data_IF_437872244417
#
_entry.id   IF_437872244417
#
_cell.length_a   1.000
_cell.length_b   1.000
_cell.length_c   1.000
_cell.angle_alpha   90.00
_cell.angle_beta   90.00
_cell.angle_gamma   90.00
#
_symmetry.space_group_name_H-M   'P 1'
#
loop_
_entity.id
_entity.type
_entity.pdbx_description
1 polymer ?
#
# COMPACT_ATOMS: atom_id res chain seq x y z
N UNK A 1 24.39 -6.07 28.82
CA UNK A 1 22.87 -6.44 28.40
C UNK A 1 22.93 -6.30 26.85
N UNK A 2 22.87 -7.11 26.31
CA UNK A 2 22.99 -7.11 24.38
C UNK A 2 20.84 -7.38 24.50
N UNK A 3 20.60 -6.05 23.46
CA UNK A 3 19.45 -5.83 22.98
C UNK A 3 19.59 -6.98 21.81
N UNK A 4 19.13 -7.71 21.60
CA UNK A 4 18.78 -8.50 20.22
C UNK A 4 17.99 -7.82 19.45
N UNK A 5 18.43 -6.73 18.54
CA UNK A 5 17.41 -5.93 17.49
C UNK A 5 16.89 -7.29 16.90
N UNK A 6 15.97 -7.05 16.81
CA UNK A 6 14.71 -8.41 15.72
C UNK A 6 14.59 -7.17 14.64
N UNK A 7 15.68 -7.54 13.69
CA UNK A 7 14.88 -6.92 12.94
C UNK A 7 14.26 -7.88 11.82
N UNK A 8 12.75 -7.23 12.19
CA UNK A 8 11.43 -7.78 11.74
C UNK A 8 12.07 -7.46 9.82
N UNK A 9 12.28 -8.26 9.22
CA UNK A 9 12.66 -8.36 7.82
C UNK A 9 11.18 -7.66 7.03
N UNK A 10 10.54 -6.56 7.21
CA UNK A 10 9.64 -6.14 5.82
C UNK A 10 10.16 -6.50 4.98
N UNK A 11 9.11 -7.15 4.08
CA UNK A 11 9.02 -7.43 2.39
C UNK A 11 8.91 -6.18 1.89
N UNK A 12 8.53 -5.08 2.58
CA UNK A 12 7.87 -3.68 2.13
C UNK A 12 9.20 -3.19 1.47
N UNK A 13 9.49 -2.73 0.14
CA UNK A 13 10.22 -1.84 -0.54
C UNK A 13 9.45 -0.66 -0.28
N UNK A 14 10.50 0.33 0.97
CA UNK A 14 10.12 1.69 1.39
C UNK A 14 10.97 2.33 0.50
N UNK A 15 10.48 3.89 -0.14
CA UNK A 15 11.35 4.83 -0.61
C UNK A 15 12.07 5.72 0.12
N UNK A 16 13.28 5.89 0.09
CA UNK A 16 14.29 6.84 1.23
C UNK A 16 13.46 8.05 1.57
N UNK A 17 12.84 8.66 0.45
CA UNK A 17 11.41 9.79 0.83
C UNK A 17 10.54 9.46 1.79
N UNK A 18 10.10 8.61 1.94
CA UNK A 18 9.43 7.92 2.96
C UNK A 18 9.63 7.53 4.23
N UNK A 19 10.80 7.07 4.13
CA UNK A 19 11.59 6.55 4.92
C UNK A 19 11.82 7.97 5.71
N UNK A 20 12.27 8.66 5.05
CA UNK A 20 13.05 10.37 5.95
C UNK A 20 11.69 10.82 6.81
N UNK A 21 10.87 10.56 6.20
CA UNK A 21 9.64 11.42 6.31
C UNK A 21 8.79 10.64 8.14
N UNK A 22 8.88 9.21 7.52
CA UNK A 22 8.97 8.56 8.96
C UNK A 22 9.82 8.96 10.14
N UNK A 23 10.94 9.13 9.65
CA UNK A 23 11.34 9.19 10.52
C UNK A 23 11.63 10.41 11.58
N UNK A 24 11.29 11.33 11.17
CA UNK A 24 11.53 13.12 11.50
C UNK A 24 9.70 13.27 11.68
N UNK A 25 8.83 12.72 11.54
CA UNK A 25 7.64 12.99 11.90
C UNK A 25 7.12 12.70 13.36
N UNK A 26 6.04 13.37 13.70
CA UNK A 26 5.19 12.43 14.80
C UNK A 26 4.12 11.67 14.51
N UNK A 27 4.10 10.96 15.78
CA UNK A 27 3.20 9.99 15.51
C UNK A 27 1.86 10.00 14.64
N UNK A 28 1.12 11.33 15.14
CA UNK A 28 -0.29 11.68 14.27
C UNK A 28 -0.33 12.77 13.47
N UNK A 29 1.22 13.16 12.76
CA UNK A 29 1.46 13.98 11.72
C UNK A 29 0.61 13.26 10.51
N UNK A 30 0.58 14.19 9.19
CA UNK A 30 -0.20 13.29 8.14
C UNK A 30 1.01 13.09 7.16
N UNK A 31 0.70 11.73 6.66
CA UNK A 31 1.81 11.64 5.96
C UNK A 31 1.33 11.13 4.69
N UNK A 32 1.15 10.88 3.35
CA UNK A 32 1.35 11.36 2.22
C UNK A 32 1.81 10.22 0.94
N UNK A 33 1.57 8.86 1.10
CA UNK A 33 2.28 7.62 0.23
C UNK A 33 1.46 7.08 -0.50
N UNK A 34 2.28 6.58 -2.13
CA UNK A 34 1.71 5.39 -2.91
C UNK A 34 2.01 4.16 -2.04
N UNK A 35 0.75 3.10 -1.80
CA UNK A 35 1.06 1.70 -1.45
C UNK A 35 1.46 0.84 -2.84
N UNK A 36 1.91 0.43 -3.38
CA UNK A 36 1.70 -1.18 -4.22
C UNK A 36 1.49 -2.12 -3.96
N UNK A 37 0.44 -2.75 -4.02
CA UNK A 37 -0.17 -3.77 -3.59
C UNK A 37 0.94 -5.00 -4.37
N UNK A 38 1.25 -6.07 -3.32
CA UNK A 38 2.02 -7.53 -3.49
C UNK A 38 1.47 -8.39 -5.14
N UNK A 39 0.05 -8.22 -5.00
CA UNK A 39 -0.45 -8.89 -6.09
C UNK A 39 -0.52 -8.01 -7.18
N UNK A 40 0.30 -9.28 -8.03
CA UNK A 40 0.67 -8.71 -9.72
C UNK A 40 -0.21 -8.72 -10.84
N UNK A 41 -0.73 -8.02 -11.42
CA UNK A 41 -1.19 -7.60 -12.57
C UNK A 41 -0.62 -9.43 -13.62
N UNK A 42 -1.56 -10.08 -14.78
CA UNK A 42 -0.88 -11.31 -15.44
C UNK A 42 -0.94 -11.07 -17.12
N UNK A 43 0.19 -9.86 -17.21
CA UNK A 43 0.31 -9.18 -17.98
C UNK A 43 0.78 -10.02 -19.41
N UNK A 44 1.25 -11.20 -19.16
CA UNK A 44 1.92 -12.51 -20.00
C UNK A 44 0.15 -13.16 -20.37
N UNK A 45 -0.84 -13.53 -19.57
CA UNK A 45 -1.99 -13.97 -19.81
C UNK A 45 -2.94 -13.29 -20.49
N UNK A 46 -2.48 -11.92 -20.58
CA UNK A 46 -3.82 -11.19 -21.04
C UNK A 46 -3.10 -10.22 -22.11
N UNK A 47 -1.80 -10.90 -23.24
CA UNK A 47 -1.27 -9.91 -23.85
C UNK A 47 -2.12 -9.64 -25.33
N UNK A 48 -2.76 -10.75 -25.68
CA UNK A 48 -3.62 -11.12 -26.86
C UNK A 48 -4.44 -10.84 -26.74
N UNK A 49 -5.40 -10.69 -25.21
CA UNK A 49 -6.78 -9.68 -25.23
C UNK A 49 -6.72 -7.99 -26.07
N UNK A 50 -8.34 -7.87 -26.37
CA UNK A 50 -8.39 -6.40 -26.64
C UNK A 50 -8.15 -5.43 -25.31
N UNK A 51 -7.44 -4.31 -25.83
CA UNK A 51 -7.42 -3.57 -24.69
C UNK A 51 -8.68 -3.38 -23.79
N UNK A 52 -9.96 -3.29 -23.86
CA UNK A 52 -10.78 -2.94 -23.25
C UNK A 52 -11.43 -4.05 -22.39
N UNK A 53 -10.93 -5.59 -22.52
CA UNK A 53 -10.52 -6.59 -21.50
C UNK A 53 -9.54 -6.81 -20.86
N UNK A 54 -8.30 -6.41 -21.19
CA UNK A 54 -7.29 -6.05 -20.48
C UNK A 54 -7.89 -5.07 -19.30
N UNK A 55 -8.24 -3.89 -19.77
CA UNK A 55 -8.58 -2.60 -18.99
C UNK A 55 -9.48 -3.45 -18.02
N UNK A 56 -10.52 -4.26 -18.08
CA UNK A 56 -11.84 -4.68 -17.34
C UNK A 56 -10.83 -5.79 -15.92
N UNK A 57 -9.79 -6.56 -16.58
CA UNK A 57 -9.01 -7.25 -15.64
C UNK A 57 -8.35 -6.77 -14.88
N UNK A 58 -7.58 -6.02 -15.42
CA UNK A 58 -6.61 -5.07 -14.23
C UNK A 58 -7.53 -4.27 -13.19
N UNK A 59 -9.05 -3.90 -13.50
CA UNK A 59 -9.55 -2.92 -12.59
C UNK A 59 -10.07 -4.02 -11.98
N UNK A 60 -10.72 -5.45 -12.33
CA UNK A 60 -11.53 -5.86 -11.20
C UNK A 60 -10.66 -6.76 -10.17
N UNK A 61 -9.06 -7.32 -10.59
CA UNK A 61 -8.27 -7.79 -9.78
C UNK A 61 -7.72 -6.10 -9.26
N UNK A 62 -7.78 -5.02 -9.39
CA UNK A 62 -7.28 -3.56 -8.68
C UNK A 62 -8.48 -3.85 -7.30
N UNK A 63 -9.57 -3.87 -7.58
CA UNK A 63 -10.82 -3.81 -6.85
C UNK A 63 -10.97 -4.89 -5.81
N UNK A 64 -10.90 -6.07 -5.96
CA UNK A 64 -10.66 -7.23 -5.07
C UNK A 64 -9.11 -7.41 -4.44
N UNK A 65 -7.99 -7.28 -5.06
CA UNK A 65 -7.24 -7.31 -3.89
C UNK A 65 -6.70 -6.15 -3.29
N UNK A 66 -7.57 -5.25 -3.76
CA UNK A 66 -7.47 -3.78 -2.22
C UNK A 66 -8.55 -3.56 -1.29
N UNK A 67 -9.27 -4.46 -1.59
CA UNK A 67 -10.53 -4.68 -0.35
C UNK A 67 -10.25 -4.77 0.92
N UNK A 68 -9.34 -5.59 1.17
CA UNK A 68 -8.70 -5.90 2.88
C UNK A 68 -8.07 -5.15 3.18
N UNK A 69 -7.40 -4.36 2.19
CA UNK A 69 -7.08 -3.39 2.64
C UNK A 69 -8.03 -1.94 3.31
N UNK A 70 -8.35 -1.56 2.08
CA UNK A 70 -9.02 -0.56 2.27
C UNK A 70 -10.48 -0.76 4.40
N UNK A 71 -10.48 -2.06 3.72
CA UNK A 71 -11.39 -2.52 5.21
C UNK A 71 -10.84 -2.19 6.11
N UNK A 72 -9.51 -2.36 6.38
CA UNK A 72 -8.52 -2.09 7.20
C UNK A 72 -8.82 -0.55 7.53
N UNK A 73 -8.40 0.25 6.70
CA UNK A 73 -7.51 1.21 7.30
C UNK A 73 -8.94 2.21 7.34
N UNK A 74 -10.63 1.51 7.23
CA UNK A 74 -11.50 2.03 7.30
C UNK A 74 -11.83 1.94 9.07
N UNK A 75 -11.07 1.40 10.24
CA UNK A 75 -10.95 0.87 11.01
C UNK A 75 -10.81 2.57 11.85
N UNK A 76 -9.68 3.42 11.35
CA UNK A 76 -8.81 4.31 11.51
C UNK A 76 -9.58 5.53 11.17
N UNK A 77 -10.84 6.14 11.57
CA UNK A 77 -11.40 6.64 10.67
C UNK A 77 -10.70 8.31 11.34
N UNK A 78 -10.31 8.24 12.14
CA UNK A 78 -9.80 9.74 12.69
C UNK A 78 -8.42 9.55 12.27
N UNK A 79 -7.11 8.82 11.45
CA UNK A 79 -6.35 8.63 10.98
C UNK A 79 -5.73 8.44 10.08
N UNK A 80 -7.19 8.24 8.85
CA UNK A 80 -6.79 8.19 7.59
C UNK A 80 -7.70 9.17 7.14
N UNK A 81 -7.38 9.77 6.02
CA UNK A 81 -7.80 11.11 5.58
C UNK A 81 -7.72 11.30 4.39
N UNK A 82 -7.21 10.71 3.60
CA UNK A 82 -7.52 9.92 2.13
C UNK A 82 -7.47 8.57 1.60
N UNK A 83 -8.34 7.64 1.25
CA UNK A 83 -8.05 7.09 0.52
C UNK A 83 -8.36 6.78 -1.26
N UNK A 84 -7.61 6.63 -2.17
CA UNK A 84 -7.56 6.83 -3.46
C UNK A 84 -6.99 5.61 -4.51
N UNK A 85 -7.72 4.72 -4.92
CA UNK A 85 -7.44 3.45 -5.29
C UNK A 85 -6.68 3.74 -7.37
N UNK A 86 -5.83 3.55 -7.33
CA UNK A 86 -5.45 3.07 -8.64
C UNK A 86 -5.56 1.79 -9.24
N UNK A 87 -5.94 1.93 -9.98
CA UNK A 87 -6.30 0.41 -11.11
C UNK A 87 -5.09 0.25 -12.39
N UNK A 88 -4.74 0.88 -12.82
CA UNK A 88 -3.31 1.24 -13.59
C UNK A 88 -2.15 0.51 -13.93
N UNK A 89 -1.89 0.62 -12.31
CA UNK A 89 -1.22 -0.34 -11.26
C UNK A 89 -1.56 -0.87 -10.26
N UNK A 90 -1.55 -1.38 -9.49
CA UNK A 90 -2.23 -2.40 -8.58
C UNK A 90 -1.73 -1.52 -6.81
N UNK A 91 -2.31 -0.73 -6.97
CA UNK A 91 -2.27 0.19 -5.49
C UNK A 91 -2.87 1.36 -4.76
N UNK A 92 -2.72 1.79 -4.39
CA UNK A 92 -3.03 2.95 -3.30
C UNK A 92 -2.71 4.24 -3.49
N UNK A 93 -3.33 5.69 -3.40
CA UNK A 93 -3.20 6.54 -2.55
C UNK A 93 -3.48 6.89 -1.39
N UNK A 94 -2.77 6.86 -0.70
CA UNK A 94 -3.30 7.27 1.39
C UNK A 94 -2.90 8.82 1.90
N UNK A 95 -3.24 9.22 2.36
CA UNK A 95 -2.95 10.67 3.71
C UNK A 95 -3.87 9.70 5.06
N UNK A 96 -2.58 9.19 5.32
CA UNK A 96 -3.00 8.85 6.90
C UNK A 96 -1.76 9.20 7.77
N UNK A 97 -1.80 9.08 9.59
CA UNK A 97 -1.06 9.52 10.48
C UNK A 97 0.07 8.38 9.72
N UNK A 98 1.82 9.13 10.62
CA UNK A 98 2.92 8.49 10.61
C UNK A 98 2.30 7.25 11.52
N UNK A 99 1.63 6.71 13.12
CA UNK A 99 1.49 5.51 13.33
C UNK A 99 0.57 4.37 11.97
N UNK A 100 -0.30 5.06 11.29
CA UNK A 100 -1.07 4.12 10.33
C UNK A 100 0.06 3.69 9.12
N UNK A 101 0.66 4.74 8.94
CA UNK A 101 1.81 4.26 7.64
C UNK A 101 2.68 3.55 8.21
N UNK A 102 3.12 3.28 9.38
CA UNK A 102 3.91 2.62 9.61
C UNK A 102 3.18 1.03 10.66
N UNK A 103 2.19 0.91 10.73
CA UNK A 103 1.79 -0.11 10.58
C UNK A 103 1.42 -1.35 9.50
N UNK A 104 1.60 -0.10 8.20
CA UNK A 104 1.09 -0.82 6.74
C UNK A 104 2.33 -1.78 6.19
N UNK A 105 3.56 -1.07 6.63
CA UNK A 105 4.93 -1.72 6.42
C UNK A 105 4.89 -3.02 6.64
N UNK A 106 4.25 -3.33 7.94
CA UNK A 106 4.27 -4.84 8.98
C UNK A 106 3.14 -5.62 7.34
N UNK A 107 2.36 -5.37 6.35
CA UNK A 107 1.70 -5.86 5.71
C UNK A 107 2.28 -6.77 4.83
N UNK A 108 1.36 -7.97 4.48
CA UNK A 108 2.07 -8.94 3.34
C UNK A 108 1.62 -8.86 2.24
N UNK A 109 0.59 -7.68 2.10
CA UNK A 109 -0.12 -7.63 0.67
C UNK A 109 0.33 -6.25 -0.06
N UNK A 110 1.43 -5.56 0.97
CA UNK A 110 2.18 -4.47 0.45
C UNK A 110 3.79 -4.91 0.06
N UNK A 111 3.69 -4.30 -1.26
CA UNK A 111 5.39 -4.15 -1.83
C UNK A 111 6.07 -3.15 -1.14
#
# INVERSE_FOLDING_TARGET
MSGILLMLISSVLISSELQTQLQNAQDWEEITAIIVMNTEYPYEAVENLPVREKAQIFKEIALSSQQDLIDYLNQFPEEVFEIRQFWVFNGLHITASKRVITELLKRVDIK
#
